data_IF_466690116570
#
_entry.id   IF_466690116570
#
_cell.length_a   1.000
_cell.length_b   1.000
_cell.length_c   1.000
_cell.angle_alpha   90.00
_cell.angle_beta   90.00
_cell.angle_gamma   90.00
#
_symmetry.space_group_name_H-M   'P 1'
#
loop_
_entity.id
_entity.type
_entity.pdbx_description
1 polymer ?
#
# COMPACT_ATOMS: atom_id res chain seq x y z
N UNK A 1 -19.80 7.97 -10.25
CA UNK A 1 -19.86 6.34 -10.38
C UNK A 1 -18.33 5.70 -10.03
N UNK A 2 -18.60 4.90 -10.10
CA UNK A 2 -16.90 3.83 -9.96
C UNK A 2 -15.61 4.61 -10.16
N UNK A 3 -15.45 4.98 -11.64
CA UNK A 3 -14.83 5.13 -12.08
C UNK A 3 -14.79 6.66 -12.13
N UNK A 4 -15.64 7.35 -11.85
CA UNK A 4 -15.04 9.14 -11.52
C UNK A 4 -14.36 8.97 -10.16
N UNK A 5 -14.54 7.71 -8.99
CA UNK A 5 -14.25 7.11 -7.65
C UNK A 5 -12.45 6.96 -7.64
N UNK A 6 -12.37 6.07 -8.92
CA UNK A 6 -10.72 5.93 -9.62
C UNK A 6 -10.28 7.09 -10.03
N UNK A 7 -10.67 7.97 -10.73
CA UNK A 7 -10.14 8.77 -11.13
C UNK A 7 -9.66 9.91 -9.84
N UNK A 8 -10.41 10.73 -9.03
CA UNK A 8 -10.23 11.40 -7.86
C UNK A 8 -8.91 10.12 -7.02
N UNK A 9 -8.69 8.86 -6.58
CA UNK A 9 -7.92 8.14 -6.01
C UNK A 9 -6.89 8.53 -6.70
N UNK A 10 -6.81 8.11 -7.93
CA UNK A 10 -5.30 8.48 -8.70
C UNK A 10 -4.57 9.28 -8.58
N UNK A 11 -5.44 10.95 -8.59
CA UNK A 11 -4.94 11.68 -8.48
C UNK A 11 -4.69 12.42 -7.36
N UNK A 12 -5.44 12.00 -6.06
CA UNK A 12 -4.63 11.94 -4.68
C UNK A 12 -3.59 11.33 -4.64
N UNK A 13 -3.81 9.63 -5.29
CA UNK A 13 -2.01 9.06 -4.60
C UNK A 13 -1.20 9.60 -5.21
N UNK A 14 -1.53 10.26 -6.56
CA UNK A 14 -0.28 10.91 -7.05
C UNK A 14 0.27 11.99 -6.80
N UNK A 15 -0.55 13.19 -5.96
CA UNK A 15 0.09 14.03 -5.19
C UNK A 15 0.61 13.54 -3.97
N UNK A 16 -0.06 12.38 -3.03
CA UNK A 16 0.72 12.20 -2.03
C UNK A 16 1.89 11.44 -1.98
N UNK A 17 2.21 10.75 -3.90
CA UNK A 17 3.39 10.00 -4.10
C UNK A 17 4.83 11.00 -3.72
N UNK A 18 4.18 12.57 -5.03
CA UNK A 18 4.34 13.32 -4.91
C UNK A 18 5.85 13.62 -3.44
N UNK A 19 4.90 13.92 -3.15
CA UNK A 19 5.18 14.83 -1.50
C UNK A 19 6.16 13.47 -0.92
N UNK A 20 5.95 11.91 -1.22
CA UNK A 20 6.74 11.10 -0.43
C UNK A 20 8.51 11.36 -1.01
N UNK A 21 8.49 12.20 -2.48
CA UNK A 21 9.97 12.34 -2.54
C UNK A 21 10.88 13.08 -1.13
N UNK A 22 9.83 14.04 -0.60
CA UNK A 22 10.72 14.75 0.44
C UNK A 22 10.76 14.38 1.95
N UNK A 23 12.57 13.70 1.89
CA UNK A 23 12.37 12.94 3.56
C UNK A 23 11.66 13.43 4.61
N UNK A 24 11.70 14.60 4.63
CA UNK A 24 11.56 15.55 5.56
C UNK A 24 9.90 15.52 5.80
N UNK A 25 9.12 15.08 4.94
CA UNK A 25 8.11 14.81 4.88
C UNK A 25 7.13 13.75 5.27
N UNK A 26 8.73 12.94 5.66
CA UNK A 26 8.11 10.96 5.14
C UNK A 26 7.22 11.11 6.96
N UNK A 27 7.40 11.51 8.17
CA UNK A 27 6.94 11.53 9.34
C UNK A 27 5.60 12.26 9.59
N UNK A 28 5.57 13.20 8.74
CA UNK A 28 4.24 13.66 9.02
C UNK A 28 3.12 13.13 8.18
N UNK A 29 3.44 12.47 6.60
CA UNK A 29 2.72 11.48 5.77
C UNK A 29 2.69 9.94 6.79
N UNK A 30 3.47 9.66 7.73
CA UNK A 30 3.03 8.41 8.38
C UNK A 30 2.13 9.00 9.49
N UNK A 31 2.48 9.75 10.70
CA UNK A 31 1.55 10.59 11.37
C UNK A 31 0.05 10.74 11.13
N UNK A 32 -0.58 11.25 9.80
CA UNK A 32 -1.57 11.58 9.17
C UNK A 32 -2.08 10.42 8.45
N UNK A 33 -1.68 8.82 8.52
CA UNK A 33 -2.49 7.72 8.28
C UNK A 33 -1.64 7.65 6.86
N UNK A 34 -0.82 8.32 6.13
CA UNK A 34 -0.46 8.53 4.57
C UNK A 34 0.16 7.00 4.01
N UNK A 35 0.47 5.74 4.93
CA UNK A 35 0.96 4.41 4.74
C UNK A 35 0.08 3.61 4.65
N UNK A 36 -0.79 3.80 5.50
CA UNK A 36 -1.92 2.36 5.63
C UNK A 36 -2.74 3.08 4.27
N UNK A 37 -3.32 4.53 3.44
CA UNK A 37 -3.91 4.80 2.05
C UNK A 37 -2.85 4.04 1.35
N UNK A 38 -1.75 4.42 1.31
CA UNK A 38 -1.30 4.11 0.30
C UNK A 38 -1.08 2.08 -0.18
N UNK A 39 -0.93 1.44 1.47
CA UNK A 39 -1.08 0.24 1.14
C UNK A 39 -2.29 -0.36 1.10
N UNK A 40 -3.21 0.69 1.28
CA UNK A 40 -5.11 0.08 0.64
C UNK A 40 -5.32 0.26 -0.76
N UNK A 41 -4.14 1.40 -1.20
CA UNK A 41 -4.34 1.58 -2.79
C UNK A 41 -3.80 1.20 -3.71
N UNK A 42 -2.99 -0.12 -3.16
CA UNK A 42 -1.75 -1.16 -3.83
C UNK A 42 -2.74 -2.11 -4.38
N UNK A 43 -3.95 -2.21 -3.13
CA UNK A 43 -5.08 -3.57 -4.11
C UNK A 43 -5.68 -3.09 -4.50
N UNK A 44 -6.44 -1.76 -4.90
CA UNK A 44 -7.47 -1.12 -5.79
C UNK A 44 -7.89 -1.31 -7.22
N UNK A 45 -8.72 -0.97 -7.40
CA UNK A 45 -8.94 -1.42 -8.75
C UNK A 45 -8.48 -0.45 -9.42
N UNK A 46 -8.10 0.46 -9.04
CA UNK A 46 -7.30 1.90 -10.11
C UNK A 46 -6.04 1.62 -10.86
N UNK A 47 -6.09 1.36 -11.84
CA UNK A 47 -4.59 0.93 -12.00
C UNK A 47 -3.36 2.56 -11.92
N UNK A 48 -3.67 3.71 -11.88
CA UNK A 48 -3.05 4.85 -11.43
C UNK A 48 -2.64 5.22 -10.51
N UNK A 49 -4.26 4.93 -9.65
CA UNK A 49 -3.64 4.67 -7.70
C UNK A 49 -2.62 4.02 -7.35
N UNK A 50 -3.04 2.55 -8.08
CA UNK A 50 -1.73 1.29 -7.81
C UNK A 50 -0.42 1.60 -8.21
N UNK A 51 -0.31 1.94 -9.16
CA UNK A 51 0.86 2.45 -9.75
C UNK A 51 1.79 3.56 -8.81
N UNK A 52 0.73 4.55 -8.80
CA UNK A 52 1.31 5.81 -7.78
C UNK A 52 1.63 5.34 -5.88
N UNK A 53 0.55 4.69 -5.85
CA UNK A 53 1.11 4.08 -4.31
C UNK A 53 2.41 3.21 -4.31
N UNK A 54 2.41 2.28 -5.13
CA UNK A 54 3.42 1.38 -5.07
C UNK A 54 4.92 2.18 -4.93
N UNK A 55 5.08 3.57 -5.99
CA UNK A 55 6.16 4.82 -5.87
C UNK A 55 6.31 5.54 -4.51
N UNK A 56 4.99 5.64 -4.24
CA UNK A 56 5.26 6.33 -2.73
C UNK A 56 5.44 5.52 -1.36
N UNK A 57 5.27 4.11 -1.64
CA UNK A 57 5.65 2.81 -0.85
C UNK A 57 7.21 3.15 -0.85
N UNK A 58 7.48 3.06 -1.87
CA UNK A 58 9.26 2.67 -2.36
C UNK A 58 10.02 3.47 -1.47
N UNK A 59 9.29 4.94 -1.92
CA UNK A 59 10.30 6.10 -1.16
C UNK A 59 10.57 6.66 0.34
N UNK A 60 9.01 5.98 1.39
CA UNK A 60 8.71 6.20 2.41
C UNK A 60 9.46 4.75 3.09
N UNK A 61 9.86 3.74 2.35
CA UNK A 61 10.38 2.68 2.63
C UNK A 61 11.73 3.03 2.80
N UNK A 62 12.39 4.02 2.65
CA UNK A 62 13.40 4.46 3.59
C UNK A 62 13.80 5.37 4.43
N UNK A 63 12.75 5.41 5.18
CA UNK A 63 12.39 5.83 6.91
C UNK A 63 12.33 4.70 7.43
N UNK A 64 13.33 4.79 8.85
CA UNK A 64 13.01 4.00 9.42
C UNK A 64 11.26 3.86 10.32
N UNK A 65 10.99 4.83 10.14
CA UNK A 65 9.32 4.93 10.87
C UNK A 65 8.33 4.07 9.94
N UNK A 66 8.52 4.49 8.75
CA UNK A 66 8.12 3.37 7.53
C UNK A 66 8.08 1.77 7.90
N UNK A 67 9.32 1.44 7.88
CA UNK A 67 10.03 0.31 7.72
C UNK A 67 8.98 -0.24 9.27
N UNK A 68 9.19 0.42 10.39
CA UNK A 68 8.53 -0.16 11.49
C UNK A 68 7.20 -0.30 11.76
N UNK A 69 6.75 0.52 10.68
CA UNK A 69 4.91 0.48 10.71
C UNK A 69 4.52 -0.66 9.78
N UNK A 70 5.24 -0.94 8.63
CA UNK A 70 5.39 -1.93 7.74
C UNK A 70 4.98 -3.32 7.78
N UNK A 71 6.41 -3.57 9.09
CA UNK A 71 6.71 -4.96 9.49
C UNK A 71 5.50 -4.68 10.80
N UNK A 72 5.06 -4.38 11.42
CA UNK A 72 3.74 -4.38 12.18
C UNK A 72 2.04 -4.10 11.52
N UNK A 73 1.90 -3.73 10.16
CA UNK A 73 0.89 -3.98 9.94
C UNK A 73 0.53 -4.92 8.32
N UNK A 74 1.33 -6.06 8.55
CA UNK A 74 1.23 -7.22 7.45
C UNK A 74 1.53 -6.73 6.48
N UNK A 75 2.26 -5.44 6.75
CA UNK A 75 2.44 -4.71 5.36
C UNK A 75 3.27 -4.94 4.37
N UNK A 76 4.47 -5.87 4.70
CA UNK A 76 5.27 -6.82 3.68
C UNK A 76 4.80 -8.04 3.40
N UNK A 77 3.72 -8.41 4.14
CA UNK A 77 2.60 -9.61 3.35
C UNK A 77 2.15 -9.01 2.31
N UNK A 78 1.07 -7.99 2.74
CA UNK A 78 0.62 -7.14 1.23
C UNK A 78 1.46 -6.50 -0.14
N UNK A 79 2.71 -5.95 0.32
CA UNK A 79 3.88 -5.57 -0.70
C UNK A 79 3.61 -7.04 -1.44
N UNK A 80 4.36 -8.31 -0.74
CA UNK A 80 4.18 -9.50 -1.77
C UNK A 80 3.38 -9.56 -2.31
N UNK A 81 1.81 -9.87 -1.83
CA UNK A 81 0.93 -9.95 -2.44
C UNK A 81 0.46 -9.19 -3.56
N UNK A 82 1.32 -8.30 -3.74
CA UNK A 82 1.09 -6.90 -4.82
C UNK A 82 1.47 -7.53 -5.91
N UNK A 83 2.85 -8.30 -6.27
CA UNK A 83 4.03 -8.34 -6.70
C UNK A 83 3.24 -9.77 -7.57
N UNK A 84 2.39 -10.29 -7.55
CA UNK A 84 2.01 -11.17 -7.61
C UNK A 84 0.72 -11.34 -8.57
N UNK A 85 0.27 -9.95 -8.49
CA UNK A 85 -1.02 -9.27 -9.07
C UNK A 85 -2.19 -9.96 -8.14
N UNK A 86 -2.10 -11.01 -7.23
CA UNK A 86 -2.96 -11.54 -6.16
C UNK A 86 -3.69 -10.59 -4.84
N UNK A 87 -4.37 -10.21 -4.47
CA UNK A 87 -5.17 -9.68 -3.41
C UNK A 87 -4.91 -10.78 -2.23
N UNK A 88 -4.17 -10.47 -0.97
CA UNK A 88 -3.73 -10.84 0.24
C UNK A 88 -5.01 -12.10 0.70
N UNK A 89 -5.83 -11.99 0.23
CA UNK A 89 -6.95 -13.02 0.15
C UNK A 89 -7.06 -14.55 -0.17
N UNK A 90 -6.14 -13.89 -1.43
CA UNK A 90 -6.33 -15.57 -2.32
C UNK A 90 -5.10 -16.68 -2.02
N UNK A 91 -4.03 -15.68 -1.43
CA UNK A 91 -2.89 -16.96 -0.92
C UNK A 91 -3.00 -17.39 0.38
N UNK A 92 -3.47 -16.54 1.55
CA UNK A 92 -3.06 -16.75 3.08
C UNK A 92 -4.07 -17.48 3.17
N UNK A 93 -5.48 -17.40 2.54
CA UNK A 93 -6.83 -18.63 2.61
C UNK A 93 -6.27 -19.93 1.94
N UNK A 94 -5.61 -20.24 1.78
CA UNK A 94 -5.31 -21.39 0.89
C UNK A 94 -3.90 -21.89 1.91
N UNK A 95 -3.59 -21.42 2.53
CA UNK A 95 -2.35 -21.51 3.49
C UNK A 95 -3.15 -21.79 4.30
N UNK A 96 -3.83 -21.12 5.41
CA UNK A 96 -4.74 -21.54 6.50
C UNK A 96 -5.98 -22.51 6.21
N UNK A 97 -6.39 -23.08 5.35
CA UNK A 97 -6.84 -24.32 5.23
C UNK A 97 -6.28 -25.46 4.74
N UNK A 98 -4.99 -25.27 4.70
CA UNK A 98 -3.80 -26.54 4.72
C UNK A 98 -3.24 -26.58 6.08
N UNK A 99 -3.32 -25.87 7.02
CA UNK A 99 -3.03 -26.03 8.79
C UNK A 99 -3.99 -25.91 9.42
N UNK A 100 -5.14 -25.64 9.15
CA UNK A 100 -6.42 -26.51 9.53
C UNK A 100 -7.19 -27.32 9.06
N UNK A 101 -6.94 -28.24 8.26
CA UNK A 101 -6.93 -29.98 7.98
C UNK A 101 -5.87 -30.84 8.88
N UNK A 102 -5.08 -30.49 9.78
CA UNK A 102 -4.52 -31.38 10.59
C UNK A 102 -4.95 -31.86 11.89
#
# INVERSE_FOLDING_TARGET
>A
SRAADAGVQGEGAEALSGMTQHKALHGRIIQQGGLAALLALVHGSGERARVAAAKGLSHLATSDEARRVILQDRGVARLVASLRGTQPSDSFSVYLKLIARE
#
